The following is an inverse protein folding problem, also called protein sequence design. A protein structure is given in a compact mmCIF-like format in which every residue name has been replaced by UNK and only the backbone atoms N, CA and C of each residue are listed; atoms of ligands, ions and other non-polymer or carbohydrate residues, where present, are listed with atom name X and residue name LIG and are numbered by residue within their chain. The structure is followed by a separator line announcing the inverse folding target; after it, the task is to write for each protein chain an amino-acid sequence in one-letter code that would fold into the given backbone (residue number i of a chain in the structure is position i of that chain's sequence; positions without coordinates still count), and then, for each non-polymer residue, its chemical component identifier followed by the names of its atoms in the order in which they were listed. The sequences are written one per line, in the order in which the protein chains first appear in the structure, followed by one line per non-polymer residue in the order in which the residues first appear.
data_IF_676233976510
#
_entry.id   IF_676233976510
#
_cell.length_a   1.000
_cell.length_b   1.000
_cell.length_c   1.000
_cell.angle_alpha   90.00
_cell.angle_beta   90.00
_cell.angle_gamma   90.00
#
_symmetry.space_group_name_H-M   'P 1'
#
loop_
_entity.id
_entity.type
_entity.pdbx_description
1 polymer ?
#
# COMPACT_ATOMS: atom_id res chain seq x y z
N UNK A 1 24.65 -9.94 -11.81
CA UNK A 1 24.28 -8.67 -11.72
C UNK A 1 24.07 -7.94 -12.49
N UNK A 2 23.62 -8.29 -13.99
CA UNK A 2 22.72 -7.34 -14.58
C UNK A 2 21.07 -7.05 -14.23
N UNK A 3 20.02 -8.38 -14.03
CA UNK A 3 18.90 -8.34 -13.98
C UNK A 3 18.50 -7.59 -12.18
N UNK A 4 19.52 -7.93 -11.18
CA UNK A 4 18.91 -6.67 -9.30
C UNK A 4 19.56 -5.36 -10.10
N UNK A 5 20.03 -5.24 -10.64
CA UNK A 5 20.47 -3.67 -11.08
C UNK A 5 19.41 -3.26 -11.92
N UNK A 6 19.17 -3.72 -12.91
CA UNK A 6 17.74 -3.52 -13.76
C UNK A 6 16.56 -3.43 -12.97
N UNK A 7 16.17 -4.49 -11.93
CA UNK A 7 15.07 -4.53 -10.69
C UNK A 7 14.86 -3.10 -10.32
N UNK A 8 16.28 -2.71 -9.76
CA UNK A 8 16.13 -1.59 -8.53
C UNK A 8 15.70 0.05 -9.54
N UNK A 9 16.29 -0.03 -10.90
CA UNK A 9 16.32 1.09 -11.48
C UNK A 9 14.67 0.69 -11.97
N UNK A 10 14.16 0.47 -12.16
CA UNK A 10 12.40 0.00 -12.21
C UNK A 10 12.60 0.71 -11.27
N UNK A 11 12.22 0.57 -9.74
CA UNK A 11 11.57 0.88 -8.99
C UNK A 11 12.42 2.28 -8.17
N UNK A 12 13.11 3.06 -9.08
CA UNK A 12 13.95 4.28 -8.35
C UNK A 12 12.80 5.34 -9.63
N UNK A 13 12.14 4.75 -10.51
CA UNK A 13 11.34 6.04 -11.63
C UNK A 13 9.99 6.02 -11.02
N UNK A 14 9.45 6.90 -11.32
CA UNK A 14 7.81 7.24 -10.94
C UNK A 14 6.83 6.54 -11.93
N UNK A 15 6.09 5.58 -11.12
CA UNK A 15 5.26 4.76 -12.02
C UNK A 15 4.07 5.96 -12.27
N UNK A 16 2.74 5.49 -13.08
CA UNK A 16 1.32 5.99 -13.14
C UNK A 16 0.30 7.16 -11.89
N UNK A 17 0.51 6.22 -11.00
CA UNK A 17 0.10 7.07 -9.66
C UNK A 17 1.55 7.18 -8.75
N UNK A 18 2.80 6.96 -9.29
CA UNK A 18 3.26 7.87 -7.76
C UNK A 18 4.44 8.67 -8.81
N UNK A 19 3.92 9.30 -9.87
CA UNK A 19 4.29 11.08 -9.95
C UNK A 19 3.84 12.06 -9.41
N UNK A 20 4.75 12.92 -8.86
CA UNK A 20 3.97 14.29 -8.30
C UNK A 20 4.00 14.79 -9.48
N UNK A 21 3.84 15.26 -10.55
CA UNK A 21 3.80 15.93 -11.88
C UNK A 21 3.68 17.46 -11.42
N UNK A 22 2.84 18.20 -11.39
CA UNK A 22 2.97 19.66 -11.29
C UNK A 22 3.16 19.89 -10.00
N UNK A 23 3.24 18.99 -9.06
CA UNK A 23 3.78 19.17 -7.51
C UNK A 23 5.11 19.25 -7.23
N UNK A 24 5.72 18.36 -7.48
CA UNK A 24 7.11 17.79 -7.49
C UNK A 24 7.86 18.48 -7.13
N UNK A 25 7.99 19.64 -7.07
CA UNK A 25 8.45 21.06 -6.27
C UNK A 25 8.52 20.77 -4.84
N UNK A 26 7.56 20.74 -4.49
CA UNK A 26 6.53 20.40 -3.16
C UNK A 26 7.63 19.57 -2.40
N UNK A 27 8.08 18.48 -3.12
CA UNK A 27 8.85 17.30 -2.69
C UNK A 27 10.15 18.03 -2.16
N UNK A 28 10.96 19.11 -2.38
CA UNK A 28 12.17 19.39 -2.23
C UNK A 28 11.87 20.05 -0.52
N UNK A 29 11.05 20.30 0.00
CA UNK A 29 10.52 20.84 1.18
C UNK A 29 10.66 19.43 1.90
N UNK A 30 10.59 18.16 1.57
CA UNK A 30 10.27 16.86 2.35
C UNK A 30 11.99 16.66 2.84
N UNK A 31 12.31 15.81 4.11
CA UNK A 31 13.57 15.14 4.23
C UNK A 31 13.51 13.89 3.16
N UNK A 32 15.53 14.02 3.39
CA UNK A 32 15.46 12.84 2.28
C UNK A 32 15.94 11.36 2.76
N UNK A 33 15.93 11.44 4.55
CA UNK A 33 15.92 10.45 4.91
C UNK A 33 14.36 9.44 5.07
N UNK A 34 14.50 7.90 5.27
CA UNK A 34 12.72 7.31 4.91
C UNK A 34 12.11 8.11 6.60
N UNK A 35 13.02 8.13 7.57
CA UNK A 35 11.78 8.86 8.84
C UNK A 35 11.55 9.94 9.08
N UNK A 36 12.31 10.61 8.19
CA UNK A 36 11.52 12.38 7.78
C UNK A 36 10.67 12.21 6.74
N UNK A 37 10.68 11.26 5.96
CA UNK A 37 9.56 11.09 4.94
C UNK A 37 8.28 10.95 5.81
N UNK A 38 8.57 9.97 6.02
CA UNK A 38 7.41 8.92 7.10
C UNK A 38 6.52 10.40 7.97
N UNK A 39 7.44 11.02 8.82
CA UNK A 39 7.05 12.12 9.60
C UNK A 39 6.35 13.07 8.95
N UNK A 40 6.70 13.66 7.64
CA UNK A 40 6.17 14.54 6.83
C UNK A 40 4.64 14.06 6.54
N UNK A 41 4.46 12.67 6.09
CA UNK A 41 2.95 12.57 5.89
C UNK A 41 2.23 12.08 6.36
N UNK A 42 2.66 11.47 7.80
CA UNK A 42 2.37 11.65 8.83
C UNK A 42 1.38 13.03 9.67
N UNK A 43 2.07 13.90 9.21
CA UNK A 43 1.77 15.30 9.10
C UNK A 43 1.02 15.96 8.81
N UNK A 44 0.34 15.50 7.43
CA UNK A 44 -0.33 15.80 6.06
C UNK A 44 -1.37 14.87 5.76
N UNK A 45 -1.84 13.71 6.07
CA UNK A 45 -2.67 12.77 6.12
C UNK A 45 -3.07 12.29 7.33
N UNK A 46 -4.58 11.82 7.43
CA UNK A 46 -5.42 11.57 8.52
C UNK A 46 -5.70 10.16 8.25
N UNK A 47 -5.51 8.96 8.62
CA UNK A 47 -6.58 7.73 8.57
C UNK A 47 -7.98 7.77 8.68
N UNK A 48 -8.69 7.50 7.65
CA UNK A 48 -10.55 7.90 7.99
C UNK A 48 -10.88 7.02 8.79
N UNK A 49 -10.71 6.01 9.36
CA UNK A 49 -11.38 4.95 9.94
C UNK A 49 -10.61 5.39 11.89
N UNK A 50 -9.36 5.90 11.59
CA UNK A 50 -8.93 6.22 13.08
C UNK A 50 -9.00 7.74 13.40
N UNK A 51 -9.69 8.53 12.59
CA UNK A 51 -10.21 10.16 12.96
C UNK A 51 -10.33 10.12 14.49
N UNK A 52 -11.31 9.08 15.34
CA UNK A 52 -11.82 8.82 16.51
C UNK A 52 -10.53 9.65 17.39
N UNK A 53 -9.40 8.90 17.19
CA UNK A 53 -8.44 8.75 18.07
C UNK A 53 -7.49 10.39 18.22
N UNK A 54 -7.92 10.95 17.09
CA UNK A 54 -7.30 12.38 17.29
C UNK A 54 -8.34 13.58 17.39
N UNK A 55 -9.64 13.20 18.01
CA UNK A 55 -10.56 13.98 18.48
C UNK A 55 -11.30 14.58 16.91
N UNK A 56 -11.05 13.96 15.56
CA UNK A 56 -11.38 14.71 14.62
C UNK A 56 -13.02 13.82 13.80
N UNK A 57 -14.04 14.63 13.51
CA UNK A 57 -14.65 13.92 12.98
C UNK A 57 -14.57 14.69 11.31
N UNK A 58 -14.37 13.76 9.74
CA UNK A 58 -14.70 13.92 9.10
C UNK A 58 -16.17 14.06 8.57
N UNK A 59 -16.38 15.65 7.31
CA UNK A 59 -17.63 15.37 6.77
C UNK A 59 -17.74 14.47 5.10
N UNK A 60 -18.57 14.19 4.69
CA UNK A 60 -18.39 13.28 3.47
C UNK A 60 -17.92 13.91 2.15
N UNK A 61 -17.32 15.15 2.30
CA UNK A 61 -17.15 16.67 1.31
C UNK A 61 -14.81 15.92 1.41
N UNK A 62 -14.76 15.65 2.91
CA UNK A 62 -13.33 15.24 3.15
C UNK A 62 -12.89 14.01 3.01
N UNK A 63 -14.10 12.86 3.05
CA UNK A 63 -14.01 11.75 2.78
C UNK A 63 -14.25 11.56 1.44
N UNK A 64 -13.95 12.52 0.16
CA UNK A 64 -13.60 12.67 -0.80
C UNK A 64 -12.38 11.86 -0.98
N UNK A 65 -11.37 12.71 -0.71
CA UNK A 65 -9.78 12.30 -0.75
C UNK A 65 -9.94 10.95 -0.59
N UNK A 66 -9.64 10.01 -0.02
CA UNK A 66 -9.81 8.78 0.14
C UNK A 66 -9.89 7.71 -1.28
N UNK A 67 -10.48 8.21 -2.05
CA UNK A 67 -10.47 7.78 -3.29
C UNK A 67 -9.50 8.64 -4.57
N UNK A 68 -8.99 9.16 -4.22
CA UNK A 68 -7.53 9.72 -4.86
C UNK A 68 -6.73 8.90 -4.88
N UNK A 69 -6.45 8.31 -6.79
CA UNK A 69 -5.49 7.33 -7.00
C UNK A 69 -3.91 8.01 -7.54
N UNK A 70 -3.95 9.12 -8.00
CA UNK A 70 -2.75 9.46 -8.49
C UNK A 70 -1.84 10.82 -7.36
N UNK A 71 -0.77 10.21 -6.85
CA UNK A 71 -0.24 11.22 -5.93
C UNK A 71 0.29 12.52 -6.07
N UNK A 72 0.00 13.15 -7.42
CA UNK A 72 -0.30 14.19 -7.83
C UNK A 72 -1.51 14.66 -7.50
N UNK A 73 -2.59 14.34 -7.92
CA UNK A 73 -4.08 15.17 -6.98
C UNK A 73 -3.98 14.99 -5.61
N UNK A 74 -3.45 13.91 -4.81
CA UNK A 74 -3.34 13.84 -3.06
C UNK A 74 -2.56 15.15 -2.82
N UNK A 75 -1.17 15.59 -3.76
CA UNK A 75 -0.67 16.42 -3.14
C UNK A 75 -1.03 17.94 -3.61
N UNK A 76 -1.86 17.99 -4.80
CA UNK A 76 -2.99 18.89 -5.16
C UNK A 76 -3.85 19.09 -3.57
N UNK A 77 -4.44 18.05 -3.31
CA UNK A 77 -5.55 18.08 -2.20
C UNK A 77 -4.73 18.45 -1.31
N UNK A 78 -3.53 18.77 -0.19
CA UNK A 78 -2.86 18.83 0.54
C UNK A 78 -2.84 20.22 0.30
N UNK A 79 -1.72 20.85 -0.72
CA UNK A 79 -1.65 22.13 -0.95
C UNK A 79 -2.35 22.67 -1.34
N UNK A 80 -3.96 22.65 -1.51
CA UNK A 80 -5.08 23.13 -1.69
C UNK A 80 -5.72 23.63 -0.30
N UNK A 81 -5.53 22.36 0.51
CA UNK A 81 -6.52 22.55 1.80
C UNK A 81 -5.33 23.59 2.85
N UNK A 82 -3.85 23.57 2.46
CA UNK A 82 -3.10 24.57 2.94
C UNK A 82 -1.45 24.47 2.09
N UNK A 83 -1.05 25.38 2.11
CA UNK A 83 -0.39 25.85 1.16
C UNK A 83 1.12 26.05 1.64
N UNK A 84 1.08 25.78 3.29
CA UNK A 84 2.63 26.02 3.86
C UNK A 84 3.43 24.90 3.04
N UNK A 85 4.64 25.02 3.65
CA UNK A 85 5.42 23.97 3.09
C UNK A 85 5.12 22.11 3.48
N UNK A 86 5.16 21.17 2.93
CA UNK A 86 4.92 19.98 3.32
C UNK A 86 5.64 19.76 4.21
N UNK A 87 6.91 19.69 4.86
CA UNK A 87 7.89 19.80 6.48
C UNK A 87 6.92 20.54 7.83
N UNK A 88 6.00 21.17 7.23
CA UNK A 88 5.41 21.70 8.29
C UNK A 88 3.99 20.86 8.61
N UNK A 89 3.98 20.60 10.05
CA UNK A 89 2.72 19.48 10.35
C UNK A 89 1.91 20.29 10.24
N UNK A 90 0.55 19.67 9.78
CA UNK A 90 -1.18 19.98 10.10
C UNK A 90 -1.37 18.96 11.72
N UNK A 91 -2.03 20.22 12.06
CA UNK A 91 -3.05 19.56 13.16
C UNK A 91 -4.26 18.82 12.84
N UNK A 92 -4.65 17.83 13.38
CA UNK A 92 -5.21 16.39 13.08
C UNK A 92 -6.30 16.81 12.16
N UNK A 93 -6.96 18.18 12.73
CA UNK A 93 -8.84 18.61 12.05
C UNK A 93 -8.09 19.30 10.43
N UNK A 94 -6.56 19.65 9.91
CA UNK A 94 -6.36 20.11 8.93
C UNK A 94 -5.67 19.32 7.81
N UNK A 95 -5.56 18.04 8.25
CA UNK A 95 -4.56 17.04 7.46
C UNK A 95 -5.84 16.17 6.51
N UNK A 96 -5.40 16.15 5.71
CA UNK A 96 -6.64 15.14 4.34
C UNK A 96 -6.37 14.22 4.33
N UNK A 97 -7.53 13.31 4.46
CA UNK A 97 -8.17 11.99 4.78
C UNK A 97 -8.00 11.20 3.86
N UNK A 98 -7.09 10.01 4.19
CA UNK A 98 -6.79 8.75 3.28
C UNK A 98 -6.73 7.64 4.09
N UNK A 99 -6.22 6.42 3.51
CA UNK A 99 -5.80 5.33 4.40
C UNK A 99 -4.54 5.08 3.97
N UNK A 100 -4.11 3.69 4.67
CA UNK A 100 -2.85 3.27 4.68
C UNK A 100 -2.36 3.13 3.03
N UNK A 101 -2.85 3.13 1.90
CA UNK A 101 -1.64 3.25 0.43
C UNK A 101 -1.94 4.37 0.39
N UNK A 102 -2.28 5.39 0.90
CA UNK A 102 -2.11 6.82 0.88
C UNK A 102 -0.74 7.29 0.86
N UNK A 103 -0.43 6.76 2.33
CA UNK A 103 0.73 6.67 3.04
C UNK A 103 1.91 6.31 2.46
N UNK A 104 1.78 4.99 1.94
CA UNK A 104 2.93 4.20 1.29
C UNK A 104 2.78 4.71 0.01
N UNK A 105 1.76 5.62 -0.86
CA UNK A 105 2.08 5.94 -2.41
C UNK A 105 2.80 7.02 -2.03
N UNK A 106 2.78 7.99 -0.68
CA UNK A 106 3.58 9.12 -0.69
C UNK A 106 4.86 8.74 -0.37
N UNK A 107 5.05 7.75 0.50
CA UNK A 107 6.18 7.57 0.39
C UNK A 107 7.44 6.95 -1.35
N UNK A 108 6.77 6.27 -1.43
CA UNK A 108 7.18 5.85 -2.47
C UNK A 108 7.69 6.47 -3.75
N UNK A 109 6.32 7.90 -3.68
CA UNK A 109 6.85 9.35 -4.70
C UNK A 109 7.65 9.69 -4.42
N UNK A 110 7.96 9.96 -2.50
CA UNK A 110 9.37 11.08 -2.42
C UNK A 110 10.29 9.99 -2.86
N UNK A 111 10.56 9.06 -2.18
CA UNK A 111 11.80 8.27 -2.46
C UNK A 111 11.86 8.25 -3.93
N UNK A 112 11.36 7.87 -4.55
CA UNK A 112 11.26 7.72 -6.53
C UNK A 112 12.03 8.85 -6.94
N UNK A 113 10.99 10.32 -6.35
CA UNK A 113 11.64 11.61 -6.56
C UNK A 113 13.40 11.93 -6.52
N UNK A 114 13.39 11.01 -5.86
CA UNK A 114 15.39 11.40 -5.23
C UNK A 114 15.89 10.01 -6.04
N UNK A 115 15.49 9.42 -6.90
CA UNK A 115 15.85 8.35 -7.31
C UNK A 115 16.03 6.48 -6.57
N UNK A 116 15.79 6.89 -4.91
CA UNK A 116 15.68 5.69 -4.47
C UNK A 116 14.83 4.61 -4.82
N UNK A 117 15.31 3.78 -5.21
CA UNK A 117 14.51 2.59 -5.15
C UNK A 117 13.38 2.33 -4.09
N UNK A 118 12.09 2.51 -4.47
CA UNK A 118 11.14 2.04 -3.99
C UNK A 118 9.81 1.54 -4.64
N UNK A 119 9.33 0.51 -3.81
CA UNK A 119 7.92 -0.28 -3.82
C UNK A 119 6.90 -0.41 -3.12
N UNK A 120 5.42 0.07 -3.56
CA UNK A 120 4.66 -0.46 -2.43
C UNK A 120 4.26 -2.03 -2.43
N UNK A 121 3.52 -2.33 -1.40
CA UNK A 121 3.43 -3.67 -0.38
C UNK A 121 2.08 -3.76 -0.02
N UNK A 122 1.57 -4.91 -0.41
CA UNK A 122 -0.14 -4.79 0.03
C UNK A 122 -0.44 -6.60 0.93
N UNK A 123 -0.70 -6.45 1.68
CA UNK A 123 -0.69 -7.76 2.61
C UNK A 123 -1.24 -7.43 3.84
N UNK A 124 -0.59 -7.94 5.53
CA UNK A 124 -1.49 -7.73 6.47
C UNK A 124 -0.07 -7.42 7.79
N UNK A 125 -0.76 -6.95 8.40
CA UNK A 125 -0.06 -6.46 9.68
C UNK A 125 -0.59 -7.21 11.33
N UNK A 126 0.15 -7.65 11.68
CA UNK A 126 -0.40 -8.66 13.28
C UNK A 126 -0.34 -7.28 14.21
N UNK A 127 -0.29 -6.23 13.89
CA UNK A 127 -0.01 -5.18 15.43
C UNK A 127 -1.07 -4.15 15.02
N UNK A 128 -1.80 -4.49 14.45
CA UNK A 128 -3.06 -3.57 14.98
C UNK A 128 -4.37 -4.31 15.28
N UNK A 129 -4.75 -5.23 15.64
CA UNK A 129 -5.63 -6.26 16.17
C UNK A 129 -5.40 -7.30 16.92
N UNK A 130 -5.34 -7.60 18.08
CA UNK A 130 -4.53 -8.89 19.04
C UNK A 130 -5.18 -10.34 18.13
N UNK A 131 -4.72 -11.00 17.48
CA UNK A 131 -5.15 -12.36 17.27
C UNK A 131 -5.45 -12.43 15.66
N UNK A 132 -5.05 -10.83 15.03
CA UNK A 132 -5.67 -10.60 13.63
C UNK A 132 -4.74 -10.00 12.54
N UNK A 133 -4.70 -10.63 11.56
CA UNK A 133 -3.84 -10.10 9.74
C UNK A 133 -4.57 -8.97 9.68
N UNK A 134 -4.46 -7.77 10.20
CA UNK A 134 -5.12 -6.54 9.47
C UNK A 134 -4.82 -6.22 7.71
N UNK A 135 -5.73 -5.73 6.96
CA UNK A 135 -5.08 -5.76 6.03
C UNK A 135 -4.73 -3.88 5.90
N UNK A 136 -3.40 -4.29 5.18
CA UNK A 136 -2.52 -2.74 5.35
C UNK A 136 -1.23 -2.98 4.52
N UNK A 137 -1.24 -1.74 4.33
CA UNK A 137 0.03 -0.99 3.12
C UNK A 137 0.88 -0.59 3.88
N UNK A 138 2.33 -1.27 2.99
CA UNK A 138 3.79 -0.67 3.37
C UNK A 138 4.47 -0.47 2.25
N UNK A 139 5.62 0.75 2.51
CA UNK A 139 6.29 0.69 1.24
C UNK A 139 7.78 -0.34 1.89
N UNK A 140 8.45 -0.73 0.52
CA UNK A 140 9.42 -0.89 0.79
C UNK A 140 10.90 -0.13 -0.11
N UNK A 141 12.11 0.16 0.54
CA UNK A 141 12.92 1.03 0.25
C UNK A 141 14.25 0.01 0.26
N UNK A 142 15.43 0.39 -1.20
CA UNK A 142 16.23 -0.31 -0.94
C UNK A 142 17.22 0.72 -0.54
N UNK A 143 17.85 -0.07 1.06
CA UNK A 143 18.82 0.50 1.97
C UNK A 143 20.27 0.11 1.31
N UNK A 144 21.39 1.23 0.61
CA UNK A 144 21.83 0.61 -0.06
C UNK A 144 23.52 0.12 0.75
N UNK A 145 23.11 0.82 1.72
CA UNK A 145 24.67 0.68 2.86
C UNK A 145 23.83 -1.00 3.63
N UNK A 146 23.01 -1.58 3.29
CA UNK A 146 22.69 -2.76 4.12
C UNK A 146 22.48 -3.76 3.18
N UNK A 147 22.08 -2.83 1.62
CA UNK A 147 22.33 -4.38 0.27
C UNK A 147 20.94 -4.97 0.74
N UNK A 148 19.76 -4.46 1.28
CA UNK A 148 18.59 -5.18 1.17
C UNK A 148 17.17 -4.23 1.14
N UNK A 149 16.05 -4.16 0.65
CA UNK A 149 15.13 -4.10 1.07
C UNK A 149 14.33 -4.16 2.57
N UNK A 150 14.20 -2.91 2.81
CA UNK A 150 13.94 -2.08 3.89
C UNK A 150 12.42 -1.98 3.79
N UNK A 151 11.41 -2.51 5.21
CA UNK A 151 10.16 -2.39 5.41
C UNK A 151 9.87 -1.35 6.02
N UNK A 152 8.76 -0.51 5.40
CA UNK A 152 8.50 0.87 5.86
C UNK A 152 7.06 1.01 6.28
N UNK A 153 6.46 1.13 7.12
CA UNK A 153 4.98 1.61 7.58
C UNK A 153 4.75 2.83 7.62
N UNK A 154 4.48 4.06 6.52
CA UNK A 154 4.53 5.07 6.56
C UNK A 154 3.29 5.64 7.66
N UNK A 155 2.28 4.59 7.74
CA UNK A 155 0.82 5.67 8.36
C UNK A 155 1.00 5.30 9.79
N UNK A 156 1.88 4.86 10.54
CA UNK A 156 1.56 4.51 11.96
C UNK A 156 2.38 5.91 12.18
N UNK A 157 1.71 6.72 13.05
CA UNK A 157 2.24 7.66 13.67
C UNK A 157 1.96 7.26 15.12
N UNK A 158 2.99 8.80 16.54
CA UNK A 158 3.27 8.31 17.58
C UNK A 158 1.97 7.86 18.36
N UNK A 159 0.91 8.64 18.04
CA UNK A 159 -0.07 8.32 18.62
C UNK A 159 -0.82 6.94 18.22
N UNK A 160 -0.74 6.61 16.95
CA UNK A 160 -1.14 4.89 16.51
C UNK A 160 -0.56 3.72 17.23
N UNK A 161 0.95 4.38 17.53
CA UNK A 161 2.05 3.45 18.33
C UNK A 161 1.26 3.38 19.79
N UNK A 162 0.71 4.16 20.22
CA UNK A 162 0.18 4.18 21.76
C UNK A 162 -0.63 3.34 21.79
N UNK A 163 -1.46 3.40 20.78
CA UNK A 163 -3.18 2.60 20.48
C UNK A 163 -2.91 1.33 20.36
N UNK A 164 -1.85 0.94 19.51
CA UNK A 164 -2.13 -0.54 19.24
C UNK A 164 -0.30 -1.30 19.65
N UNK A 165 -0.17 -0.57 20.30
CA UNK A 165 1.10 -1.08 21.31
C UNK A 165 2.28 -1.08 20.44
N UNK A 166 2.50 -0.71 19.45
CA UNK A 166 3.92 -0.66 18.24
C UNK A 166 5.08 -0.30 18.97
N UNK A 167 6.10 -1.63 19.16
CA UNK A 167 7.10 -1.07 20.24
C UNK A 167 8.39 -1.60 18.76
N UNK A 168 8.13 -1.93 17.64
CA UNK A 168 9.41 -1.84 16.89
C UNK A 168 9.62 -0.59 16.26
N UNK A 169 10.78 -0.55 15.48
CA UNK A 169 10.36 0.43 14.04
C UNK A 169 10.35 0.51 12.83
N UNK A 170 8.85 1.42 13.06
CA UNK A 170 8.27 1.64 11.62
C UNK A 170 8.71 1.73 10.58
N UNK A 171 10.05 2.12 10.61
CA UNK A 171 10.87 2.51 9.30
C UNK A 171 11.96 1.34 8.85
N UNK A 172 11.66 0.23 9.68
CA UNK A 172 12.47 -1.16 9.84
C UNK A 172 11.63 -1.75 10.62
N UNK A 173 10.37 -2.53 9.79
CA UNK A 173 9.21 -2.88 9.86
C UNK A 173 9.58 -4.59 9.85
N UNK A 174 9.61 -5.26 11.23
CA UNK A 174 10.15 -6.80 11.21
C UNK A 174 9.58 -7.58 10.04
N UNK A 175 10.06 -8.53 9.24
CA UNK A 175 9.34 -9.28 8.22
C UNK A 175 8.13 -10.20 8.65
N UNK A 176 8.06 -11.05 10.64
CA UNK A 176 7.32 -11.28 10.91
C UNK A 176 6.19 -10.59 11.65
N UNK A 177 6.13 -9.26 11.06
CA UNK A 177 5.32 -8.82 12.35
C UNK A 177 4.22 -7.61 10.73
N UNK A 178 4.90 -8.15 9.53
CA UNK A 178 3.58 -7.64 8.14
C UNK A 178 3.91 -8.90 6.92
N UNK A 179 3.12 -9.93 6.85
CA UNK A 179 3.04 -11.34 6.01
C UNK A 179 2.41 -9.99 4.59
N UNK A 180 3.44 -10.28 3.42
CA UNK A 180 3.00 -10.07 2.33
C UNK A 180 2.11 -10.62 1.91
N UNK A 181 1.21 -10.47 0.99
CA UNK A 181 0.00 -11.26 0.44
C UNK A 181 0.07 -12.79 -0.02
N UNK A 182 1.48 -12.67 -0.51
CA UNK A 182 1.64 -13.88 -1.08
C UNK A 182 2.02 -14.46 -0.42
N UNK A 183 2.83 -14.54 1.27
CA UNK A 183 2.72 -15.14 2.29
C UNK A 183 1.74 -15.69 3.19
N UNK A 184 0.56 -14.44 3.00
CA UNK A 184 -0.52 -15.41 3.53
C UNK A 184 -1.19 -16.02 3.02
N UNK A 185 -1.27 -16.35 1.10
CA UNK A 185 -1.75 -17.04 1.21
C UNK A 185 -0.99 -18.50 1.17
N UNK A 186 0.24 -18.35 0.62
CA UNK A 186 1.12 -19.21 1.11
C UNK A 186 0.90 -20.36 2.51
N UNK A 187 1.08 -19.55 3.48
CA UNK A 187 0.62 -20.37 4.77
C UNK A 187 -0.49 -20.76 5.32
N UNK A 188 -1.81 -20.10 4.95
CA UNK A 188 -3.09 -20.59 4.41
C UNK A 188 -3.02 -22.03 3.74
N UNK A 189 -2.24 -22.06 2.55
CA UNK A 189 -2.69 -23.56 1.82
C UNK A 189 -1.53 -24.39 2.50
N UNK A 190 -0.62 -23.87 3.39
CA UNK A 190 0.00 -25.08 3.91
C UNK A 190 -0.70 -25.89 5.59
N UNK A 191 -1.89 -25.23 5.55
CA UNK A 191 -2.79 -25.21 6.57
C UNK A 191 -1.85 -24.77 7.95
N UNK A 192 -0.81 -23.89 7.70
CA UNK A 192 0.36 -22.96 8.73
C UNK A 192 -0.87 -21.60 9.62
N UNK A 193 -1.71 -21.14 9.00
CA UNK A 193 -2.85 -20.32 9.39
C UNK A 193 -3.99 -20.58 8.77
N UNK A 194 -5.02 -19.52 9.64
CA UNK A 194 -6.25 -19.56 9.09
C UNK A 194 -6.89 -18.61 8.48
N UNK A 195 -7.40 -18.87 7.22
CA UNK A 195 -7.85 -17.75 6.40
C UNK A 195 -8.44 -16.57 6.92
N UNK A 196 -9.64 -16.92 7.92
CA UNK A 196 -9.97 -16.15 8.41
C UNK A 196 -9.64 -14.87 9.49
N UNK A 197 -8.78 -14.91 10.05
CA UNK A 197 -7.50 -14.48 10.44
C UNK A 197 -7.06 -13.01 9.64
N UNK A 198 -7.13 -13.31 8.37
CA UNK A 198 -7.01 -12.09 7.59
C UNK A 198 -7.73 -11.32 6.76
N UNK A 199 -7.98 -10.15 7.39
CA UNK A 199 -9.13 -9.40 6.88
C UNK A 199 -9.01 -7.88 7.39
N UNK A 200 -9.96 -7.11 7.52
CA UNK A 200 -9.96 -5.77 7.90
C UNK A 200 -10.99 -5.83 8.94
N UNK A 201 -10.96 -5.85 10.29
CA UNK A 201 -11.73 -5.93 11.76
C UNK A 201 -12.52 -4.81 11.56
N UNK A 202 -12.40 -4.01 11.00
CA UNK A 202 -13.40 -2.44 10.91
C UNK A 202 -14.79 -2.72 9.96
N UNK A 203 -14.63 -4.10 9.56
CA UNK A 203 -15.67 -3.99 8.02
C UNK A 203 -15.91 -5.63 8.71
N UNK A 204 -15.39 -6.07 9.43
CA UNK A 204 -15.65 -7.52 9.92
C UNK A 204 -15.95 -8.59 8.24
N UNK A 205 -15.16 -8.31 7.39
CA UNK A 205 -14.44 -9.27 6.29
C UNK A 205 -13.07 -9.54 6.57
N UNK A 206 -13.29 -11.07 6.09
CA UNK A 206 -11.70 -11.72 5.98
C UNK A 206 -12.15 -12.97 5.08
N UNK A 207 -11.09 -13.92 4.75
CA UNK A 207 -10.98 -15.12 4.30
C UNK A 207 -10.03 -14.81 2.94
N UNK A 208 -10.62 -16.29 2.19
CA UNK A 208 -9.55 -16.37 1.05
C UNK A 208 -9.77 -15.28 -0.29
N UNK A 209 -11.18 -14.87 -0.21
CA UNK A 209 -11.47 -13.99 -1.07
C UNK A 209 -10.56 -12.63 -1.07
N UNK A 210 -10.68 -12.01 0.46
CA UNK A 210 -9.58 -11.18 1.18
C UNK A 210 -8.36 -10.77 0.78
N UNK A 211 -7.36 -12.35 1.03
CA UNK A 211 -6.36 -12.44 0.71
C UNK A 211 -5.72 -12.32 -0.83
N UNK A 212 -7.13 -13.18 -1.88
CA UNK A 212 -6.74 -12.73 -3.31
C UNK A 212 -6.94 -11.87 -3.83
N UNK A 213 -8.20 -10.95 -3.21
CA UNK A 213 -8.14 -9.22 -3.79
C UNK A 213 -6.18 -8.69 -3.55
N UNK A 214 -6.24 -8.43 -1.95
CA UNK A 214 -4.61 -8.15 -1.68
C UNK A 214 -3.74 -8.98 -2.51
N UNK A 215 -3.52 -10.00 -2.63
CA UNK A 215 -2.70 -10.78 -3.84
C UNK A 215 -2.52 -9.89 -5.11
N UNK A 216 -3.49 -9.90 -6.17
CA UNK A 216 -3.89 -9.12 -6.81
C UNK A 216 -3.31 -7.97 -6.70
N UNK A 217 -3.77 -6.88 -6.20
CA UNK A 217 -3.02 -5.53 -5.19
C UNK A 217 -1.45 -5.34 -5.47
N UNK A 218 -0.65 -6.36 -4.00
CA UNK A 218 0.74 -6.57 -4.27
C UNK A 218 0.93 -6.65 -6.01
N UNK A 219 0.57 -7.85 -6.33
CA UNK A 219 1.14 -8.03 -7.69
C UNK A 219 0.66 -6.49 -8.71
N UNK A 220 0.13 -5.67 -9.05
CA UNK A 220 0.08 -4.53 -9.38
C UNK A 220 0.89 -3.47 -8.63
N UNK A 221 0.98 -3.41 -7.60
CA UNK A 221 2.11 -2.64 -6.86
C UNK A 221 3.71 -2.98 -7.23
N UNK A 222 3.83 -4.46 -7.21
CA UNK A 222 5.36 -4.69 -7.94
C UNK A 222 5.19 -4.83 -9.26
N UNK A 223 4.46 -4.40 -10.22
CA UNK A 223 4.38 -3.41 -11.40
C UNK A 223 4.06 -2.29 -11.32
N UNK A 224 4.34 -1.69 -10.24
CA UNK A 224 4.16 -0.03 -10.52
C UNK A 224 3.07 0.84 -11.13
N UNK A 225 1.82 -0.28 -10.15
CA UNK A 225 0.59 0.55 -10.31
C UNK A 225 0.44 0.45 -9.12
N UNK A 226 -0.25 1.15 -8.11
CA UNK A 226 -0.60 1.30 -6.78
C UNK A 226 -1.93 1.35 -6.72
N UNK A 227 -2.82 0.67 -7.08
CA UNK A 227 -4.22 1.27 -6.65
C UNK A 227 -4.85 1.26 -5.43
N UNK A 228 -6.13 1.36 -5.57
CA UNK A 228 -6.65 1.81 -4.27
C UNK A 228 -6.99 -0.02 -3.35
N UNK A 229 -7.48 0.25 -2.15
CA UNK A 229 -7.83 -1.23 -1.16
C UNK A 229 -9.03 -1.87 -1.98
N UNK A 230 -9.66 -1.02 -2.13
CA UNK A 230 -10.93 -1.48 -3.01
C UNK A 230 -11.24 -1.20 -4.50
N UNK A 231 -10.11 -1.22 -4.94
CA UNK A 231 -10.35 -1.44 -6.53
C UNK A 231 -10.63 -3.01 -6.60
N UNK A 232 -11.21 -2.81 -7.77
CA UNK A 232 -11.69 -4.53 -8.00
C UNK A 232 -11.47 -4.64 -9.56
N UNK A 233 -10.87 -5.79 -9.87
CA UNK A 233 -10.65 -6.17 -11.46
C UNK A 233 -10.28 -7.74 -11.92
N UNK A 234 -10.67 -7.87 -13.32
CA UNK A 234 -10.22 -9.19 -13.47
C UNK A 234 -10.26 -10.73 -12.95
N UNK A 235 -9.93 -11.56 -12.25
CA UNK A 235 -10.23 -12.71 -11.55
C UNK A 235 -10.42 -12.49 -10.01
N UNK A 236 -10.44 -11.31 -9.32
CA UNK A 236 -10.52 -10.78 -8.04
C UNK A 236 -12.13 -11.29 -7.62
N UNK A 237 -11.88 -12.71 -6.54
CA UNK A 237 -13.08 -12.85 -6.14
C UNK A 237 -14.16 -12.31 -5.28
N UNK A 238 -15.36 -11.94 -5.76
CA UNK A 238 -16.46 -11.17 -5.08
C UNK A 238 -16.44 -11.54 -3.62
N UNK A 239 -16.60 -10.37 -2.77
CA UNK A 239 -16.88 -10.91 -1.20
C UNK A 239 -17.66 -12.35 -0.90
N UNK A 240 -16.83 -12.87 0.11
CA UNK A 240 -17.57 -14.34 0.61
C UNK A 240 -17.35 -14.96 -0.82
N UNK A 241 -17.16 -15.32 -1.78
CA UNK A 241 -16.93 -15.82 -2.72
C UNK A 241 -16.06 -16.89 -2.97
N UNK A 242 -16.42 -18.13 -2.99
CA UNK A 242 -15.29 -19.66 -3.46
C UNK A 242 -14.44 -19.22 -4.45
N UNK A 243 -13.63 -19.85 -3.95
CA UNK A 243 -12.22 -19.80 -5.09
C UNK A 243 -12.51 -21.46 -5.75
N UNK A 244 -12.50 -21.22 -7.06
CA UNK A 244 -12.71 -22.64 -7.53
C UNK A 244 -10.62 -22.94 -8.04
N UNK A 245 -10.81 -24.47 -8.40
CA UNK A 245 -9.66 -25.07 -8.63
C UNK A 245 -8.88 -23.88 -9.73
N UNK A 246 -9.37 -23.74 -10.50
CA UNK A 246 -8.36 -22.62 -11.14
C UNK A 246 -7.78 -21.35 -11.06
N UNK A 247 -8.62 -21.02 -10.18
CA UNK A 247 -8.61 -20.05 -9.33
C UNK A 247 -7.05 -20.04 -8.94
N UNK A 248 -7.62 -20.57 -7.59
CA UNK A 248 -6.53 -21.27 -6.34
C UNK A 248 -5.03 -21.95 -7.09
N UNK A 249 -5.22 -22.15 -8.57
CA UNK A 249 -3.41 -22.42 -9.02
C UNK A 249 -2.98 -21.41 -9.78
N UNK A 250 -3.78 -20.72 -10.11
CA UNK A 250 -3.59 -18.91 -10.52
C UNK A 250 -3.12 -18.45 -9.38
N UNK A 251 -3.88 -18.36 -8.07
CA UNK A 251 -3.02 -17.61 -7.57
C UNK A 251 -2.03 -18.30 -6.05
N UNK A 252 -2.22 -19.27 -6.07
CA UNK A 252 -0.76 -20.31 -5.99
C UNK A 252 0.82 -19.90 -6.71
N UNK A 253 0.85 -19.91 -7.78
CA UNK A 253 1.37 -19.37 -8.59
C UNK A 253 1.91 -17.68 -8.56
N UNK A 254 0.61 -17.08 -8.41
CA UNK A 254 0.45 -15.03 -8.22
C UNK A 254 1.42 -15.15 -6.88
N UNK A 255 1.35 -16.21 -5.81
CA UNK A 255 1.72 -15.78 -4.38
C UNK A 255 3.02 -16.15 -4.51
N UNK A 256 3.58 -17.27 -5.28
CA UNK A 256 4.60 -17.70 -5.23
C UNK A 256 5.69 -16.69 -5.76
N UNK A 257 5.36 -16.12 -6.88
CA UNK A 257 6.04 -14.90 -7.62
C UNK A 257 6.58 -13.41 -6.72
N UNK A 258 5.05 -13.11 -6.05
CA UNK A 258 4.73 -12.28 -5.55
C UNK A 258 5.83 -12.07 -3.86
N UNK A 259 5.98 -13.21 -3.31
CA UNK A 259 6.84 -13.33 -2.48
C UNK A 259 8.21 -12.96 -2.65
N UNK A 260 9.05 -13.40 -4.15
CA UNK A 260 10.26 -13.47 -4.07
C UNK A 260 10.26 -12.76 -5.71
N UNK A 261 9.81 -11.96 -5.50
CA UNK A 261 9.79 -10.55 -6.65
C UNK A 261 10.90 -10.34 -7.66
N UNK A 262 11.78 -9.97 -6.71
CA UNK A 262 13.28 -9.79 -7.51
C UNK A 262 13.75 -11.48 -8.00
N UNK A 263 13.42 -12.26 -7.71
CA UNK A 263 13.91 -13.73 -7.88
C UNK A 263 13.65 -13.89 -9.13
N UNK A 264 11.87 -13.69 -9.60
CA UNK A 264 10.97 -14.32 -10.21
C UNK A 264 10.29 -12.50 -11.97
N UNK A 265 10.88 -11.53 -11.60
CA UNK A 265 10.43 -10.21 -11.80
C UNK A 265 9.73 -10.73 -13.76
N UNK A 266 10.59 -11.47 -14.22
CA UNK A 266 10.09 -11.57 -15.75
C UNK A 266 9.15 -12.43 -15.52
N UNK A 267 8.76 -13.34 -14.48
CA UNK A 267 7.86 -14.24 -14.67
C UNK A 267 6.22 -13.59 -14.34
N UNK A 268 6.83 -12.63 -13.14
CA UNK A 268 5.80 -12.02 -12.66
C UNK A 268 5.40 -10.87 -13.68
N UNK A 269 5.99 -10.30 -14.85
CA UNK A 269 5.56 -9.72 -15.64
C UNK A 269 4.98 -10.11 -16.82
N UNK A 270 5.56 -11.15 -16.71
CA UNK A 270 4.64 -12.00 -17.88
C UNK A 270 3.11 -12.69 -17.22
N UNK A 271 2.92 -13.22 -16.57
CA UNK A 271 2.06 -13.44 -15.56
C UNK A 271 1.05 -12.03 -15.39
N UNK A 272 1.21 -10.80 -15.05
CA UNK A 272 0.49 -10.08 -15.37
C UNK A 272 0.20 -9.57 -16.22
N UNK A 273 0.54 -9.94 -17.35
CA UNK A 273 0.23 -9.35 -18.72
C UNK A 273 -1.44 -10.42 -19.26
N UNK A 274 -1.44 -11.56 -18.12
CA UNK A 274 -2.79 -12.11 -18.60
C UNK A 274 -4.04 -11.13 -18.39
N UNK A 275 -4.93 -11.32 -19.02
CA UNK A 275 -6.19 -10.61 -18.77
C UNK A 275 -7.17 -10.97 -17.98
N UNK A 276 -6.56 -11.61 -17.88
CA UNK A 276 -7.04 -12.04 -15.94
C UNK A 276 -6.40 -11.04 -14.68
N UNK A 277 -5.51 -10.93 -15.00
CA UNK A 277 -4.59 -10.33 -13.77
C UNK A 277 -4.13 -9.05 -14.22
N UNK A 278 -4.21 -8.46 -15.63
CA UNK A 278 -3.98 -7.44 -16.46
C UNK A 278 -4.91 -5.83 -15.64
N UNK A 279 -4.04 -4.83 -15.08
CA UNK A 279 -4.36 -4.34 -14.74
C UNK A 279 -5.43 -3.17 -15.85
N UNK A 280 -6.53 -3.11 -15.92
CA UNK A 280 -7.51 -2.52 -16.85
C UNK A 280 -7.10 -0.79 -16.94
N UNK A 281 -7.72 -0.37 -17.79
CA UNK A 281 -8.09 1.48 -17.93
C UNK A 281 -9.03 1.51 -16.76
N UNK A 282 -9.80 1.26 -16.76
CA UNK A 282 -11.00 1.27 -15.42
C UNK A 282 -11.32 0.42 -14.53
N UNK A 283 -11.38 0.62 -13.81
CA UNK A 283 -11.52 -0.65 -12.13
C UNK A 283 -13.00 0.00 -12.08
N UNK A 284 -13.31 -1.21 -11.12
CA UNK A 284 -14.34 -1.47 -10.07
C UNK A 284 -14.19 -0.21 -8.72
N UNK A 285 -14.49 0.91 -8.53
CA UNK A 285 -14.57 1.18 -7.46
C UNK A 285 -15.93 0.18 -6.44
N UNK A 286 -15.07 -0.88 -5.46
CA UNK A 286 -16.14 -1.42 -5.14
C UNK A 286 -17.03 -0.48 -3.71
N UNK A 287 -16.32 0.16 -2.98
CA UNK A 287 -16.77 1.41 -1.90
C UNK A 287 -17.95 2.02 -2.40
N UNK A 288 -18.00 2.63 -3.64
CA UNK A 288 -18.86 3.51 -4.87
C UNK A 288 -19.31 2.48 -5.83
N UNK A 289 -19.44 1.51 -5.55
CA UNK A 289 -20.22 0.33 -6.46
C UNK A 289 -20.55 1.53 -8.05
N UNK A 290 -19.04 1.89 -8.52
CA UNK A 290 -19.23 2.20 -9.85
C UNK A 290 -17.77 2.07 -10.05
N UNK A 291 -17.85 2.20 -11.93
CA UNK A 291 -16.30 1.49 -12.58
C UNK A 291 -16.25 2.94 -12.58
N UNK A 292 -14.42 3.44 -12.46
CA UNK A 292 -13.58 4.28 -12.74
C UNK A 292 -12.55 4.61 -13.20
N UNK A 293 -11.98 5.27 -13.83
CA UNK A 293 -10.60 5.52 -14.42
C UNK A 293 -9.73 5.34 -13.45
N UNK A 294 -8.42 4.92 -13.67
CA UNK A 294 -7.05 4.77 -12.98
C UNK A 294 -5.75 5.84 -13.52
#
# INVERSE_FOLDING_TARGET
MDQDQTNLSRYARPGRLTSAGAYAALLEAVPADPAGIVRTFQGLVIHEHLVGAYGVALSDADRQSVHLRPAEELLARVAGRDNRPLNVPRVPGQRVAGNCRHYTLLLVTALRARGVPARARCGFGDYFAAGRWEDHWVGEYWNAEQRRWTMVDAQVDERQRELFGVDFDITDVPRDRFLVAGEAWARCRAGEADPDTFGLSGTNESGWWWIAGNLMRDAAALNVVELLPWDMWGVMPAPEEKIDEERMVLFDELARLTHEPDQHADELRRLCADERLRVPTTVRNAVRDRDEPI
#
